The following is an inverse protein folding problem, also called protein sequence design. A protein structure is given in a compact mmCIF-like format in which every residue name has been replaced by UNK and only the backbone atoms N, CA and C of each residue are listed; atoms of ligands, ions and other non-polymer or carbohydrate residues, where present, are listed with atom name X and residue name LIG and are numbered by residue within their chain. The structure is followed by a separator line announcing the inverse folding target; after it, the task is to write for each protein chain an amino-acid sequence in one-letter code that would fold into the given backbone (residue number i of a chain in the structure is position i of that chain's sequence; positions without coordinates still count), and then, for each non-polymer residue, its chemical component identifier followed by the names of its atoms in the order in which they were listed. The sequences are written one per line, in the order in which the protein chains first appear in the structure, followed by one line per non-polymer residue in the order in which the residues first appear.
data_IF_543286060093
#
_entry.id   IF_543286060093
#
_cell.length_a   1.000
_cell.length_b   1.000
_cell.length_c   1.000
_cell.angle_alpha   90.00
_cell.angle_beta   90.00
_cell.angle_gamma   90.00
#
_symmetry.space_group_name_H-M   'P 1'
#
loop_
_entity.id
_entity.type
_entity.pdbx_description
1 polymer ?
#
# COMPACT_ATOMS: atom_id res chain seq x y z
N UNK A 1 22.09 3.19 -21.10
CA UNK A 1 21.10 3.09 -19.81
C UNK A 1 21.83 1.45 -19.36
N UNK A 2 22.80 1.53 -18.45
CA UNK A 2 23.44 0.49 -17.79
C UNK A 2 22.37 -0.26 -16.65
N UNK A 3 21.83 -1.72 -16.90
CA UNK A 3 20.75 -1.72 -16.16
C UNK A 3 22.03 -2.86 -15.20
N UNK A 4 23.14 -2.68 -14.87
CA UNK A 4 23.63 -3.12 -14.06
C UNK A 4 23.88 -2.58 -12.40
N UNK A 5 24.18 -3.82 -11.61
CA UNK A 5 23.82 -3.47 -9.84
C UNK A 5 24.98 -2.60 -9.80
N UNK A 6 25.14 -1.90 -8.76
CA UNK A 6 25.76 -0.94 -8.39
C UNK A 6 26.54 -1.67 -6.81
N UNK A 7 25.62 -2.66 -6.72
CA UNK A 7 26.41 -3.46 -5.32
C UNK A 7 27.07 -4.72 -5.85
N UNK A 8 26.74 -5.45 -6.68
CA UNK A 8 27.53 -6.76 -7.05
C UNK A 8 27.69 -6.69 -8.79
N UNK A 9 27.87 -5.92 -9.26
CA UNK A 9 28.01 -5.56 -10.69
C UNK A 9 26.97 -6.81 -11.61
N UNK A 10 25.99 -7.28 -11.83
CA UNK A 10 25.33 -7.74 -12.14
C UNK A 10 24.76 -7.31 -13.09
N UNK A 11 23.98 -7.36 -14.63
CA UNK A 11 23.51 -7.36 -15.51
C UNK A 11 22.35 -7.47 -15.83
N UNK A 12 21.15 -7.04 -15.86
CA UNK A 12 20.09 -7.18 -16.24
C UNK A 12 19.35 -6.47 -17.63
N UNK A 13 18.53 -7.34 -18.01
CA UNK A 13 18.00 -7.39 -19.41
C UNK A 13 16.64 -5.57 -19.37
N UNK A 14 16.15 -5.49 -18.04
CA UNK A 14 15.58 -4.38 -17.54
C UNK A 14 15.46 -3.76 -16.32
N UNK A 15 15.55 -2.44 -16.10
CA UNK A 15 15.51 -1.53 -14.92
C UNK A 15 14.65 -2.54 -13.96
N UNK A 16 13.62 -2.70 -14.18
CA UNK A 16 12.59 -3.44 -13.14
C UNK A 16 13.22 -4.77 -12.52
N UNK A 17 13.76 -5.52 -13.04
CA UNK A 17 14.67 -6.80 -12.60
C UNK A 17 15.83 -6.14 -11.88
N UNK A 18 16.61 -5.08 -12.04
CA UNK A 18 17.68 -4.73 -11.60
C UNK A 18 17.57 -4.28 -10.43
N UNK A 19 15.90 -3.09 -10.57
CA UNK A 19 15.39 -2.80 -9.15
C UNK A 19 14.75 -4.16 -8.17
N UNK A 20 14.43 -5.21 -8.87
CA UNK A 20 13.64 -6.19 -8.14
C UNK A 20 15.15 -6.93 -7.27
N UNK A 21 16.57 -7.07 -7.75
CA UNK A 21 17.43 -7.76 -7.43
C UNK A 21 17.86 -6.92 -5.98
N UNK A 22 18.30 -5.48 -6.51
CA UNK A 22 18.75 -4.75 -5.40
C UNK A 22 17.56 -4.64 -4.24
N UNK A 23 16.50 -4.52 -4.03
CA UNK A 23 15.38 -5.22 -3.32
C UNK A 23 15.89 -6.20 -2.63
N UNK A 24 15.96 -7.38 -3.04
CA UNK A 24 16.29 -8.74 -2.27
C UNK A 24 17.31 -9.26 -2.17
N UNK A 25 18.37 -8.60 -2.82
CA UNK A 25 19.62 -9.36 -2.85
C UNK A 25 20.45 -8.21 -1.92
N UNK A 26 20.22 -6.86 -2.08
CA UNK A 26 21.35 -5.63 -0.72
C UNK A 26 20.08 -4.99 -0.16
N UNK A 27 18.56 -5.57 -0.03
CA UNK A 27 17.73 -4.55 0.79
C UNK A 27 17.70 -2.98 -0.06
N UNK A 28 18.43 -3.03 -0.98
CA UNK A 28 18.65 -1.64 -1.18
C UNK A 28 16.96 -0.91 -1.97
N UNK A 29 16.70 0.01 -1.68
CA UNK A 29 15.51 0.91 -2.08
C UNK A 29 14.02 0.30 -1.76
N UNK A 30 14.03 -0.38 -0.82
CA UNK A 30 12.32 -0.56 -0.14
C UNK A 30 12.01 0.71 0.59
N UNK A 31 11.25 0.93 -0.25
CA UNK A 31 10.14 2.83 0.12
C UNK A 31 10.01 1.83 2.05
N UNK A 32 10.71 2.33 3.50
CA UNK A 32 10.20 2.23 4.18
C UNK A 32 9.15 3.15 4.56
N UNK A 33 7.77 2.51 4.71
CA UNK A 33 6.80 3.21 5.90
C UNK A 33 6.92 2.91 7.40
N UNK A 34 6.94 3.99 7.83
CA UNK A 34 7.06 4.35 9.63
C UNK A 34 5.55 3.43 9.81
N UNK A 35 6.38 2.97 11.18
CA UNK A 35 4.86 2.16 11.84
C UNK A 35 3.82 3.43 11.88
N UNK A 36 2.65 2.43 11.70
CA UNK A 36 0.86 2.87 11.57
C UNK A 36 0.52 4.72 13.07
N UNK A 37 1.02 4.16 14.22
CA UNK A 37 0.48 4.75 14.96
C UNK A 37 0.73 6.55 14.98
N UNK A 38 -0.37 7.05 15.27
CA UNK A 38 -0.36 8.55 15.22
C UNK A 38 0.47 9.27 16.28
N UNK A 39 1.41 8.69 16.61
CA UNK A 39 2.36 9.53 16.87
C UNK A 39 3.84 9.05 17.04
N UNK A 40 4.50 9.61 16.27
CA UNK A 40 6.07 9.27 16.32
C UNK A 40 6.97 9.19 16.87
N UNK A 41 6.05 8.64 18.39
CA UNK A 41 7.15 8.79 19.43
C UNK A 41 7.13 7.55 20.44
N UNK A 42 6.06 6.82 19.86
CA UNK A 42 5.80 5.23 20.17
C UNK A 42 6.73 4.13 19.65
N UNK A 43 7.06 4.48 18.51
CA UNK A 43 7.13 3.12 17.69
C UNK A 43 8.56 3.75 16.24
N UNK A 44 9.35 3.67 16.22
CA UNK A 44 10.46 3.81 15.00
C UNK A 44 10.60 2.60 14.15
N UNK A 45 9.85 1.84 14.11
CA UNK A 45 10.17 0.97 13.35
C UNK A 45 9.87 0.80 11.48
N UNK A 46 10.98 0.52 11.26
CA UNK A 46 11.04 0.31 9.45
C UNK A 46 9.91 -0.42 8.84
N UNK A 47 8.97 -0.66 8.21
CA UNK A 47 8.34 -1.13 7.87
C UNK A 47 8.00 -1.27 6.05
N UNK A 48 8.16 -2.18 5.54
CA UNK A 48 8.23 -2.23 4.23
C UNK A 48 6.86 -2.66 3.45
N UNK A 49 5.73 -3.50 4.27
CA UNK A 49 4.18 -3.40 3.67
C UNK A 49 2.96 -3.19 4.83
N UNK A 50 1.97 -3.16 4.24
CA UNK A 50 0.97 -3.47 4.94
C UNK A 50 1.13 -4.50 6.36
N UNK A 51 1.31 -5.78 5.53
CA UNK A 51 1.08 -7.06 6.32
C UNK A 51 2.40 -6.70 7.28
N UNK A 52 3.28 -6.69 6.93
CA UNK A 52 4.91 -6.14 8.07
C UNK A 52 4.35 -5.52 9.21
N UNK A 53 3.51 -4.25 8.87
CA UNK A 53 2.68 -3.18 9.66
C UNK A 53 1.60 -4.37 11.08
N UNK A 54 1.05 -4.77 10.24
CA UNK A 54 -0.07 -5.34 11.09
C UNK A 54 0.28 -7.27 11.89
N UNK A 55 1.70 -7.39 11.32
CA UNK A 55 2.36 -8.28 12.03
C UNK A 55 3.28 -7.58 13.58
N UNK A 56 3.77 -6.53 12.66
CA UNK A 56 4.34 -5.89 13.90
C UNK A 56 3.06 -4.89 15.18
N UNK A 57 2.44 -5.31 14.85
CA UNK A 57 1.76 -4.50 15.52
C UNK A 57 0.77 -5.55 16.61
N UNK A 58 0.32 -6.70 15.97
CA UNK A 58 0.26 -8.39 16.61
C UNK A 58 1.76 -8.66 17.76
N UNK A 59 2.71 -8.45 16.81
CA UNK A 59 3.96 -9.13 18.08
C UNK A 59 4.60 -8.01 18.83
N UNK A 60 4.50 -6.65 18.27
CA UNK A 60 5.00 -6.22 18.95
C UNK A 60 4.41 -5.14 20.11
N UNK A 61 3.19 -4.62 19.73
CA UNK A 61 2.09 -4.28 20.73
C UNK A 61 1.07 -4.51 21.21
N UNK A 62 1.19 -6.29 20.97
CA UNK A 62 -0.45 -6.71 21.56
C UNK A 62 -1.54 -6.58 21.35
N UNK A 63 -1.54 -6.02 19.92
CA UNK A 63 -2.57 -5.47 19.47
C UNK A 63 -3.46 -6.50 18.62
N UNK A 64 -4.77 -7.22 18.97
CA UNK A 64 -5.25 -7.82 18.38
C UNK A 64 -5.65 -7.49 16.80
N UNK A 65 -5.74 -8.04 15.68
CA UNK A 65 -5.71 -7.62 14.37
C UNK A 65 -7.02 -8.76 13.92
N UNK A 66 -8.41 -8.15 14.41
CA UNK A 66 -9.58 -9.43 13.84
C UNK A 66 -9.20 -9.19 12.18
N UNK A 67 -9.52 -10.82 11.36
CA UNK A 67 -9.81 -11.44 10.10
C UNK A 67 -11.20 -12.07 10.25
N UNK A 68 -11.87 -11.49 9.38
CA UNK A 68 -12.99 -11.87 8.82
C UNK A 68 -13.30 -12.25 7.33
N UNK A 69 -13.76 -12.89 6.93
CA UNK A 69 -14.08 -13.52 5.59
C UNK A 69 -15.85 -13.57 5.02
N UNK A 70 -16.36 -12.76 4.35
CA UNK A 70 -18.06 -12.66 4.07
C UNK A 70 -17.76 -13.21 2.62
N UNK A 71 -18.76 -13.92 2.35
CA UNK A 71 -19.59 -14.12 0.85
C UNK A 71 -20.03 -12.63 0.52
N UNK A 72 -20.54 -13.07 -0.72
CA UNK A 72 -21.92 -12.03 -1.36
C UNK A 72 -21.98 -12.89 -2.76
N UNK A 73 -23.32 -12.55 -2.97
CA UNK A 73 -23.98 -13.24 -3.94
C UNK A 73 -23.53 -12.34 -5.10
N UNK A 74 -23.51 -10.72 -5.27
CA UNK A 74 -23.00 -10.35 -6.30
C UNK A 74 -22.05 -9.33 -5.99
N UNK A 75 -21.39 -8.29 -6.88
CA UNK A 75 -20.53 -7.29 -6.56
C UNK A 75 -21.53 -6.00 -6.06
N UNK A 76 -22.62 -5.89 -6.34
CA UNK A 76 -23.68 -5.02 -5.89
C UNK A 76 -23.77 -5.32 -4.07
N UNK A 77 -24.12 -6.65 -3.78
CA UNK A 77 -24.62 -6.73 -2.61
C UNK A 77 -23.31 -6.45 -1.73
N UNK A 78 -21.94 -6.43 -2.00
CA UNK A 78 -20.63 -6.10 -1.27
C UNK A 78 -20.46 -4.58 -1.91
N UNK A 79 -21.10 -3.97 -2.21
CA UNK A 79 -20.97 -2.64 -2.30
C UNK A 79 -21.88 -1.95 -1.20
N UNK A 80 -23.36 -2.61 -1.08
CA UNK A 80 -24.18 -2.09 -0.44
C UNK A 80 -23.41 -2.40 0.94
N UNK A 81 -23.19 -3.79 1.38
CA UNK A 81 -22.46 -3.74 2.84
C UNK A 81 -21.15 -2.94 3.35
N UNK A 82 -19.99 -2.55 2.01
CA UNK A 82 -18.94 -1.64 2.09
C UNK A 82 -19.46 -0.09 2.50
N UNK A 83 -20.64 -0.02 1.92
CA UNK A 83 -21.34 1.66 2.27
C UNK A 83 -21.63 1.39 3.59
N UNK A 84 -22.54 0.81 3.80
CA UNK A 84 -22.68 0.90 5.71
C UNK A 84 -22.21 0.69 6.67
N UNK A 85 -21.13 -0.35 6.47
CA UNK A 85 -19.66 -0.21 7.22
C UNK A 85 -18.60 1.09 6.86
N UNK A 86 -18.93 1.82 5.86
CA UNK A 86 -18.56 3.38 6.08
C UNK A 86 -19.02 4.38 6.99
N UNK A 87 -20.40 4.07 6.29
CA UNK A 87 -21.28 4.85 7.61
C UNK A 87 -21.09 4.68 8.78
N UNK A 88 -21.09 3.60 9.23
CA UNK A 88 -20.79 3.33 10.65
C UNK A 88 -19.90 3.17 11.58
N UNK A 89 -18.25 3.06 10.62
CA UNK A 89 -16.89 3.56 10.95
C UNK A 89 -16.80 4.89 10.60
N UNK A 90 -16.97 5.71 10.06
CA UNK A 90 -16.82 6.61 9.17
C UNK A 90 -15.28 6.93 8.87
N UNK A 91 -15.14 5.15 8.07
CA UNK A 91 -14.03 4.79 7.67
C UNK A 91 -14.82 4.90 5.79
N UNK A 92 -13.32 4.85 5.07
CA UNK A 92 -13.52 4.69 3.19
C UNK A 92 -12.21 3.64 2.97
N UNK A 93 -12.99 2.84 1.96
CA UNK A 93 -12.24 2.02 1.32
C UNK A 93 -11.56 2.42 0.18
N UNK A 94 -10.75 2.93 0.02
CA UNK A 94 -10.24 3.11 -1.74
C UNK A 94 -9.79 2.04 -2.39
N UNK A 95 -9.64 1.96 -3.69
CA UNK A 95 -9.15 1.17 -4.79
C UNK A 95 -7.99 1.99 -5.10
N UNK A 96 -7.00 1.73 -4.30
CA UNK A 96 -5.81 2.54 -5.25
C UNK A 96 -5.27 1.92 -6.32
N UNK A 97 -5.39 0.66 -6.48
CA UNK A 97 -4.64 0.01 -7.62
C UNK A 97 -5.80 -1.16 -8.49
N UNK A 98 -5.56 -1.24 -10.38
CA UNK A 98 -6.47 -1.86 -10.40
C UNK A 98 -6.39 -3.21 -10.29
N UNK A 99 -7.62 -3.86 -10.66
CA UNK A 99 -8.51 -4.79 -10.21
C UNK A 99 -6.30 -5.84 -10.99
N UNK A 100 -6.16 -7.27 -10.13
CA UNK A 100 -5.11 -7.95 -10.55
C UNK A 100 -5.87 -9.41 -10.91
N UNK A 101 -5.67 -9.69 -12.43
CA UNK A 101 -6.41 -10.65 -12.51
C UNK A 101 -4.99 -11.93 -13.09
N UNK A 102 -5.09 -13.16 -11.99
CA UNK A 102 -4.80 -14.40 -11.83
C UNK A 102 -4.83 -15.48 -13.53
N UNK A 103 -3.87 -16.02 -13.76
CA UNK A 103 -4.04 -16.96 -14.76
C UNK A 103 -5.47 -17.93 -15.02
N UNK A 104 -5.90 -18.12 -13.47
CA UNK A 104 -7.38 -18.57 -13.23
C UNK A 104 -8.53 -18.06 -14.10
N UNK A 105 -8.65 -16.82 -14.84
CA UNK A 105 -9.41 -16.27 -15.22
C UNK A 105 -10.17 -15.34 -13.74
N UNK A 106 -9.55 -15.37 -12.64
CA UNK A 106 -10.25 -14.80 -11.19
C UNK A 106 -9.39 -13.06 -11.13
N UNK A 107 -10.56 -12.12 -11.13
CA UNK A 107 -10.34 -10.94 -10.56
C UNK A 107 -10.24 -10.88 -9.27
N UNK A 108 -9.08 -10.31 -8.85
CA UNK A 108 -9.14 -9.67 -7.14
C UNK A 108 -8.87 -8.15 -7.22
N UNK A 109 -9.55 -7.76 -6.40
CA UNK A 109 -9.70 -5.63 -6.18
C UNK A 109 -9.24 -6.02 -4.72
N UNK A 110 -8.21 -4.75 -4.32
CA UNK A 110 -8.07 -4.24 -2.94
C UNK A 110 -8.55 -3.19 -2.68
N UNK A 111 -9.32 -3.01 -1.38
CA UNK A 111 -9.68 -1.54 -1.04
C UNK A 111 -8.52 -1.55 0.54
N UNK A 112 -8.24 0.01 0.38
CA UNK A 112 -7.73 0.19 1.61
C UNK A 112 -8.71 1.18 2.38
N UNK A 113 -8.33 0.98 3.53
CA UNK A 113 -8.93 2.25 4.34
C UNK A 113 -8.24 3.71 4.30
N UNK A 114 -8.82 4.49 4.25
CA UNK A 114 -7.91 5.99 4.36
C UNK A 114 -7.23 6.98 5.19
N UNK A 115 -7.73 5.86 6.66
CA UNK A 115 -7.09 6.24 7.62
C UNK A 115 -5.71 5.21 7.88
N UNK A 116 -5.97 4.30 6.86
CA UNK A 116 -4.98 3.30 6.51
C UNK A 116 -3.49 3.93 5.91
N UNK A 117 -2.47 4.85 6.58
CA UNK A 117 -1.32 4.75 5.46
C UNK A 117 -0.60 6.74 6.14
N UNK A 118 0.70 6.74 5.57
CA UNK A 118 1.05 7.99 5.76
C UNK A 118 1.05 8.38 4.08
N UNK A 119 0.21 9.76 4.08
CA UNK A 119 0.12 10.33 3.24
C UNK A 119 1.87 10.79 2.96
N UNK A 120 2.42 10.36 2.14
CA UNK A 120 3.91 11.03 1.63
C UNK A 120 3.40 11.74 -0.05
N UNK A 121 3.35 13.51 0.28
CA UNK A 121 3.27 14.37 -0.70
C UNK A 121 4.22 14.06 -1.98
N UNK A 122 4.08 13.22 -3.22
CA UNK A 122 4.69 13.13 -4.18
C UNK A 122 4.55 14.43 -5.12
N UNK A 123 3.83 15.53 -4.42
CA UNK A 123 3.95 16.89 -5.50
C UNK A 123 5.25 17.55 -5.31
N UNK A 124 5.60 17.68 -6.55
CA UNK A 124 6.56 18.99 -6.48
C UNK A 124 5.65 20.01 -6.79
N UNK A 125 5.82 21.24 -6.14
CA UNK A 125 4.87 22.14 -5.13
C UNK A 125 4.29 22.64 -6.39
N UNK A 126 3.68 22.31 -7.95
CA UNK A 126 3.56 23.04 -8.85
C UNK A 126 2.02 22.96 -9.38
N UNK A 127 1.11 23.69 -7.80
CA UNK A 127 -0.14 23.67 -8.45
C UNK A 127 0.01 24.89 -9.24
N UNK A 128 -0.53 25.07 -10.04
CA UNK A 128 -0.93 26.27 -11.49
C UNK A 128 -2.24 26.48 -10.95
N UNK A 129 -2.40 27.73 -10.27
CA UNK A 129 -3.97 28.18 -9.84
C UNK A 129 -4.49 28.44 -10.62
N UNK A 130 -5.82 27.86 -10.88
CA UNK A 130 -6.35 28.03 -12.54
C UNK A 130 -7.18 29.93 -12.06
N UNK A 131 -6.57 30.58 -12.75
CA UNK A 131 -7.13 31.80 -13.00
C UNK A 131 -8.57 31.83 -13.49
N UNK A 132 -9.87 32.33 -13.07
CA UNK A 132 -10.64 32.32 -13.38
C UNK A 132 -11.05 33.48 -14.40
N UNK A 133 -11.18 33.41 -15.69
CA UNK A 133 -11.57 33.82 -16.43
C UNK A 133 -12.37 35.09 -15.90
N UNK A 134 -11.85 36.18 -16.58
CA UNK A 134 -13.16 37.56 -16.15
C UNK A 134 -14.43 37.24 -16.82
#
# INVERSE_FOLDING_TARGET
MDNTCFACDKSFSTASKLRRHARLTHNVGNKVSICRQIKRNVCSEELVSMKASLDHDESARNITVEKETKKFDTYEDFKIWKEDVEKQTTALYIKNTGSKSSNMKRKTMYFYCHRNGFYSAKGHKKRTIKMADP
#
